data_IF_727810192759
#
_entry.id   IF_727810192759
#
_cell.length_a   1.000
_cell.length_b   1.000
_cell.length_c   1.000
_cell.angle_alpha   90.00
_cell.angle_beta   90.00
_cell.angle_gamma   90.00
#
_symmetry.space_group_name_H-M   'P 1'
#
loop_
_entity.id
_entity.type
_entity.pdbx_description
1 polymer ?
#
# COMPACT_ATOMS: atom_id res chain seq x y z
N UNK A 1 -15.96 -1.64 5.79
CA UNK A 1 -16.01 -0.35 4.60
C UNK A 1 -16.06 0.82 5.27
N UNK A 2 -15.77 2.45 4.88
CA UNK A 2 -15.66 3.73 4.99
C UNK A 2 -16.02 4.22 3.50
N UNK A 3 -17.01 5.18 4.00
CA UNK A 3 -17.81 5.95 3.19
C UNK A 3 -17.46 7.36 3.55
N UNK A 4 -16.27 8.17 2.61
CA UNK A 4 -15.84 9.30 3.18
C UNK A 4 -16.39 10.34 1.95
N UNK A 5 -16.10 11.61 2.46
CA UNK A 5 -16.00 12.88 1.37
C UNK A 5 -14.15 13.24 1.27
N UNK A 6 -13.33 12.31 1.24
CA UNK A 6 -11.95 12.78 1.19
C UNK A 6 -11.64 13.26 2.64
N UNK A 7 -11.01 12.56 3.15
CA UNK A 7 -10.27 12.92 4.47
C UNK A 7 -9.05 13.51 4.56
N UNK A 8 -8.65 13.38 3.55
CA UNK A 8 -7.48 14.89 2.96
C UNK A 8 -7.64 16.26 3.32
N UNK A 9 -8.71 16.46 3.20
CA UNK A 9 -9.49 18.12 3.10
C UNK A 9 -9.57 18.42 5.10
N UNK A 10 -9.17 19.70 5.59
CA UNK A 10 -9.47 20.25 6.84
C UNK A 10 -10.12 19.52 7.39
N UNK A 11 -11.63 19.56 6.62
CA UNK A 11 -13.25 19.23 7.40
C UNK A 11 -13.92 18.14 6.47
N UNK A 12 -13.91 16.96 6.96
CA UNK A 12 -14.56 15.92 5.82
C UNK A 12 -15.98 15.05 6.86
N UNK A 13 -16.86 14.76 6.32
CA UNK A 13 -17.93 13.74 6.84
C UNK A 13 -17.76 12.25 6.16
N UNK A 14 -17.18 11.14 7.61
CA UNK A 14 -16.89 9.63 7.66
C UNK A 14 -17.62 8.95 8.11
N UNK A 15 -18.51 7.77 7.14
CA UNK A 15 -19.31 6.93 7.60
C UNK A 15 -18.66 5.26 7.93
N UNK A 16 -18.71 4.92 8.76
CA UNK A 16 -18.30 3.95 8.93
C UNK A 16 -19.43 2.21 8.74
N UNK A 17 -18.97 1.51 7.93
CA UNK A 17 -19.94 0.53 7.61
C UNK A 17 -19.17 -1.03 8.19
N UNK A 18 -18.74 -0.98 9.16
CA UNK A 18 -18.08 -2.11 10.44
C UNK A 18 -19.20 -2.97 10.20
N UNK A 19 -20.14 -2.44 11.17
CA UNK A 19 -21.18 -3.38 11.85
C UNK A 19 -21.95 -3.59 10.30
N UNK A 20 -21.87 -3.40 9.34
CA UNK A 20 -23.02 -3.97 8.01
C UNK A 20 -22.24 -4.77 7.52
N UNK A 21 -21.26 -5.16 7.69
CA UNK A 21 -20.29 -5.82 6.53
C UNK A 21 -20.53 -7.32 6.87
N UNK A 22 -20.96 -7.87 7.92
CA UNK A 22 -21.46 -9.16 8.04
C UNK A 22 -23.02 -9.14 7.02
N UNK A 23 -23.54 -8.22 6.75
CA UNK A 23 -24.48 -8.50 6.00
C UNK A 23 -24.21 -8.57 4.42
N UNK A 24 -23.46 -7.74 4.18
CA UNK A 24 -22.47 -8.22 3.04
C UNK A 24 -22.18 -8.98 2.58
N UNK A 25 -21.24 -9.72 3.74
CA UNK A 25 -21.25 -11.21 3.33
C UNK A 25 -21.85 -12.31 3.80
N UNK A 26 -23.02 -11.94 3.91
CA UNK A 26 -24.53 -12.68 4.10
C UNK A 26 -24.58 -13.15 2.64
N UNK A 27 -24.90 -11.75 1.90
CA UNK A 27 -25.41 -11.92 0.61
C UNK A 27 -24.17 -12.47 -0.46
N UNK A 28 -23.21 -11.75 0.18
CA UNK A 28 -22.51 -12.92 -0.92
C UNK A 28 -22.21 -13.93 -1.17
N UNK A 29 -22.00 -14.52 0.05
CA UNK A 29 -22.79 -15.89 0.82
C UNK A 29 -23.85 -16.90 0.22
N UNK A 30 -24.78 -16.20 0.57
CA UNK A 30 -26.07 -16.37 -0.29
C UNK A 30 -26.02 -16.98 -2.04
N UNK A 31 -25.20 -15.86 -2.51
CA UNK A 31 -25.29 -15.82 -4.34
C UNK A 31 -23.72 -16.62 -4.53
N UNK A 32 -23.74 -17.73 -3.54
CA UNK A 32 -22.35 -18.43 -4.30
C UNK A 32 -20.99 -17.48 -4.35
N UNK A 33 -20.73 -16.53 -3.97
CA UNK A 33 -19.69 -15.21 -4.43
C UNK A 33 -18.44 -15.97 -4.87
N UNK A 34 -17.53 -16.09 -5.40
CA UNK A 34 -16.35 -16.32 -5.42
C UNK A 34 -15.25 -15.79 -5.99
N UNK A 35 -14.46 -14.89 -5.29
CA UNK A 35 -13.72 -13.56 -5.86
C UNK A 35 -12.29 -14.52 -6.31
N UNK A 36 -11.52 -13.72 -7.73
CA UNK A 36 -10.35 -14.19 -7.50
C UNK A 36 -9.68 -13.57 -7.22
N UNK A 37 -9.47 -12.48 -6.50
CA UNK A 37 -8.70 -11.45 -5.61
C UNK A 37 -8.83 -11.01 -4.38
N UNK A 38 -8.29 -10.28 -3.62
CA UNK A 38 -8.82 -9.77 -2.44
C UNK A 38 -7.76 -8.86 -2.41
N UNK A 39 -8.50 -7.31 -2.35
CA UNK A 39 -7.54 -5.89 -2.36
C UNK A 39 -7.79 -5.32 -0.79
N UNK A 40 -7.27 -5.27 0.29
CA UNK A 40 -7.46 -4.63 1.65
C UNK A 40 -6.48 -3.17 1.47
N UNK A 41 -6.97 -2.50 1.80
CA UNK A 41 -6.71 -0.95 1.99
C UNK A 41 -6.91 -0.49 3.39
N UNK A 42 -6.94 1.07 3.42
CA UNK A 42 -8.09 1.35 4.52
C UNK A 42 -8.88 1.06 5.51
N UNK A 43 -8.44 0.84 6.23
CA UNK A 43 -9.33 0.48 7.66
C UNK A 43 -9.87 1.27 8.28
N UNK A 44 -10.96 1.46 9.04
CA UNK A 44 -11.58 2.40 9.90
C UNK A 44 -10.77 2.02 11.50
N UNK A 45 -10.70 0.71 11.50
CA UNK A 45 -10.25 -0.11 13.38
C UNK A 45 -9.82 -1.17 13.27
N UNK A 46 -9.30 -1.69 14.35
CA UNK A 46 -9.33 -2.78 14.87
C UNK A 46 -10.48 -4.07 14.86
N UNK A 47 -11.48 -3.47 14.72
CA UNK A 47 -12.98 -4.53 14.65
C UNK A 47 -13.00 -4.56 13.05
N UNK A 48 -12.72 -3.70 12.26
CA UNK A 48 -13.37 -3.68 10.88
C UNK A 48 -12.39 -4.54 10.37
N UNK A 49 -10.99 -4.19 10.74
CA UNK A 49 -9.38 -5.40 10.60
C UNK A 49 -10.69 -7.17 10.57
N UNK A 50 -10.96 -7.10 12.05
CA UNK A 50 -11.76 -8.60 11.90
C UNK A 50 -12.21 -8.82 11.27
N UNK A 51 -13.23 -8.17 10.77
CA UNK A 51 -14.32 -8.46 9.85
C UNK A 51 -13.65 -8.93 8.57
N UNK A 52 -12.43 -7.97 7.72
CA UNK A 52 -11.80 -8.39 6.82
C UNK A 52 -11.15 -9.91 6.83
N UNK A 53 -10.75 -10.35 8.00
CA UNK A 53 -10.25 -11.48 8.53
C UNK A 53 -11.07 -12.88 8.24
N UNK A 54 -12.60 -11.90 8.76
CA UNK A 54 -13.62 -13.19 8.56
C UNK A 54 -14.22 -13.35 7.32
N UNK A 55 -13.89 -12.33 6.05
CA UNK A 55 -14.27 -12.08 5.23
C UNK A 55 -12.90 -13.27 3.94
N UNK A 56 -11.77 -13.36 4.43
CA UNK A 56 -10.62 -14.15 4.08
C UNK A 56 -10.94 -15.82 4.49
N UNK A 57 -11.40 -15.60 5.26
CA UNK A 57 -11.82 -17.39 6.09
C UNK A 57 -12.68 -17.75 5.06
N UNK A 58 -13.44 -16.74 5.13
CA UNK A 58 -14.77 -17.06 4.13
C UNK A 58 -15.28 -17.43 2.36
N UNK A 59 -14.16 -16.52 2.01
CA UNK A 59 -13.90 -16.41 0.72
C UNK A 59 -12.48 -16.43 0.29
N UNK A 60 -11.72 -16.30 1.04
CA UNK A 60 -10.11 -16.98 0.53
C UNK A 60 -10.35 -18.31 0.37
N UNK A 61 -9.69 -18.74 -0.83
CA UNK A 61 -9.21 -19.97 -1.39
C UNK A 61 -7.72 -20.54 -1.51
N UNK A 62 -7.28 -21.60 -1.71
CA UNK A 62 -5.95 -21.37 -2.51
C UNK A 62 -5.60 -20.55 -3.19
N UNK A 63 -5.95 -20.80 -4.68
CA UNK A 63 -6.16 -19.47 -5.46
C UNK A 63 -6.59 -18.38 -5.32
N UNK A 64 -7.19 -17.96 -4.66
CA UNK A 64 -7.52 -16.59 -4.38
C UNK A 64 -6.47 -15.88 -4.21
N UNK A 65 -6.22 -14.72 -4.96
CA UNK A 65 -4.76 -14.02 -4.82
C UNK A 65 -5.62 -12.71 -3.79
N UNK A 66 -4.38 -12.40 -2.83
CA UNK A 66 -4.68 -11.84 -1.35
C UNK A 66 -3.65 -10.41 -1.39
N UNK A 67 -4.15 -9.06 -1.39
CA UNK A 67 -3.00 -8.24 -1.75
C UNK A 67 -3.85 -7.29 -0.24
N UNK A 68 -2.53 -7.07 0.74
CA UNK A 68 -2.53 -6.14 1.78
C UNK A 68 -1.67 -4.68 1.70
N UNK A 69 -2.67 -3.78 1.57
CA UNK A 69 -2.07 -2.49 1.86
C UNK A 69 -1.89 -2.23 3.13
N UNK A 70 -1.23 -2.17 3.72
CA UNK A 70 -1.21 -1.77 5.38
C UNK A 70 -1.35 -0.52 5.75
N UNK A 71 -2.35 0.47 5.27
CA UNK A 71 -2.54 1.57 5.70
C UNK A 71 -2.81 2.05 7.26
N UNK A 72 -1.81 2.75 7.62
CA UNK A 72 -1.31 3.33 8.89
C UNK A 72 -0.57 4.79 9.40
N UNK A 73 -0.04 5.06 8.43
CA UNK A 73 0.66 6.13 8.36
C UNK A 73 1.85 6.53 7.13
N UNK A 74 2.35 7.69 7.54
CA UNK A 74 3.53 7.70 6.22
C UNK A 74 4.53 9.38 6.36
N UNK A 75 6.09 9.05 5.87
CA UNK A 75 6.19 10.36 6.34
C UNK A 75 6.87 10.05 7.82
N UNK A 76 6.99 9.07 8.55
CA UNK A 76 7.07 8.70 9.95
C UNK A 76 6.07 8.89 10.78
N UNK A 77 4.83 9.83 10.32
CA UNK A 77 3.55 9.93 11.33
C UNK A 77 2.50 8.76 11.02
N UNK A 78 1.94 8.40 12.12
CA UNK A 78 1.10 7.46 11.89
C UNK A 78 -0.41 8.41 11.98
N UNK A 79 -1.00 7.84 11.18
CA UNK A 79 -2.50 8.20 10.59
C UNK A 79 -3.75 8.26 12.03
N UNK A 80 -4.56 9.41 12.05
CA UNK A 80 -4.91 9.44 13.48
C UNK A 80 -6.20 8.13 13.80
N UNK A 81 -6.43 7.42 12.88
CA UNK A 81 -6.66 5.69 12.95
C UNK A 81 -6.14 4.77 13.73
N UNK A 82 -4.20 5.37 13.50
CA UNK A 82 -3.80 3.84 13.87
C UNK A 82 -4.10 3.96 15.79
N UNK A 83 -3.86 2.63 16.19
CA UNK A 83 -3.61 1.95 17.53
C UNK A 83 -2.76 1.13 17.27
N UNK A 84 -2.22 0.77 18.63
CA UNK A 84 -1.38 -0.70 18.40
C UNK A 84 -2.34 -2.05 17.80
N UNK A 85 -3.78 -2.32 18.79
CA UNK A 85 -4.62 -3.07 17.75
C UNK A 85 -4.72 -2.96 16.88
N UNK A 86 -5.22 -1.93 16.11
CA UNK A 86 -5.30 -1.92 14.38
C UNK A 86 -3.85 -2.49 13.87
N UNK A 87 -2.55 -2.16 14.38
CA UNK A 87 -1.48 -2.94 13.89
C UNK A 87 -1.12 -3.71 14.12
N UNK A 88 -1.31 -4.48 15.30
CA UNK A 88 -1.72 -6.28 15.22
C UNK A 88 -2.51 -6.84 14.81
N UNK A 89 -3.53 -6.12 14.08
CA UNK A 89 -4.43 -7.07 13.27
C UNK A 89 -4.04 -6.86 11.45
N UNK A 90 -3.26 -5.28 11.24
CA UNK A 90 -2.70 -5.71 10.09
C UNK A 90 -1.44 -6.52 9.74
N UNK A 91 -1.05 -7.34 11.19
CA UNK A 91 0.12 -8.36 11.08
C UNK A 91 -0.58 -9.34 10.70
N UNK A 92 -1.73 -9.85 11.22
CA UNK A 92 -2.71 -10.93 10.95
C UNK A 92 -3.20 -10.79 9.49
N UNK A 93 -3.42 -9.57 9.17
CA UNK A 93 -3.68 -9.77 7.14
C UNK A 93 -2.48 -10.07 6.50
N UNK A 94 -1.41 -9.00 6.90
CA UNK A 94 -0.13 -9.46 6.41
C UNK A 94 -0.09 -10.83 6.06
N UNK A 95 -0.03 -11.80 7.25
CA UNK A 95 0.48 -13.12 7.40
C UNK A 95 -0.42 -14.23 6.34
N UNK A 96 -1.60 -13.10 5.86
CA UNK A 96 -2.77 -14.27 4.69
C UNK A 96 -2.65 -13.70 3.30
N UNK A 97 -1.47 -12.71 2.82
CA UNK A 97 -1.06 -11.94 2.32
C UNK A 97 -0.34 -12.81 1.08
N UNK A 98 -0.68 -12.85 -0.08
CA UNK A 98 0.23 -13.27 -1.39
C UNK A 98 1.13 -11.87 -1.23
N UNK A 99 0.87 -10.60 -1.32
CA UNK A 99 1.44 -9.36 -1.66
C UNK A 99 1.17 -8.18 -0.39
N UNK A 100 1.92 -7.71 0.23
CA UNK A 100 2.06 -6.65 1.02
C UNK A 100 2.85 -5.13 0.16
N UNK A 101 2.19 -4.19 0.56
CA UNK A 101 2.71 -2.77 -0.24
C UNK A 101 2.75 -1.64 0.91
N UNK A 102 3.48 -1.97 1.76
CA UNK A 102 3.81 -0.56 3.08
C UNK A 102 4.36 0.03 2.37
N UNK A 103 4.07 1.54 2.62
CA UNK A 103 5.29 2.44 2.70
C UNK A 103 6.59 2.21 3.85
N UNK A 104 7.29 3.13 3.80
CA UNK A 104 8.65 3.19 4.43
C UNK A 104 8.25 2.94 6.21
N UNK A 105 7.43 3.46 6.41
CA UNK A 105 6.19 4.00 7.81
C UNK A 105 5.90 3.06 8.24
N UNK A 106 4.82 2.47 7.34
CA UNK A 106 3.85 1.25 7.40
C UNK A 106 5.16 -0.24 7.97
N UNK A 107 6.06 0.06 7.13
CA UNK A 107 6.89 -1.13 7.28
C UNK A 107 7.69 -1.25 8.91
N UNK A 108 8.01 -0.20 9.40
CA UNK A 108 8.20 -0.31 10.34
C UNK A 108 7.76 -0.24 11.42
N UNK A 109 6.25 0.05 11.47
CA UNK A 109 4.95 -0.03 12.15
C UNK A 109 4.62 -1.46 12.49
N UNK A 110 4.63 -2.10 11.33
CA UNK A 110 4.90 -3.98 11.47
C UNK A 110 5.88 -4.41 11.90
N UNK A 111 7.08 -3.75 11.66
CA UNK A 111 8.15 -4.74 12.25
C UNK A 111 8.22 -4.61 14.17
N UNK A 112 8.07 -2.87 14.14
CA UNK A 112 8.30 -3.02 15.55
C UNK A 112 7.50 -2.79 16.28
N UNK A 113 6.10 -1.67 15.88
CA UNK A 113 5.28 -0.98 16.44
C UNK A 113 5.71 0.37 16.81
N UNK A 114 4.92 1.23 17.17
CA UNK A 114 4.73 2.66 17.41
C UNK A 114 6.11 3.09 17.85
N UNK A 115 6.49 3.30 19.00
CA UNK A 115 8.00 3.53 19.48
C UNK A 115 8.71 3.04 19.20
N UNK A 116 8.98 2.07 18.59
CA UNK A 116 10.57 1.70 17.75
C UNK A 116 11.10 2.40 16.89
N UNK A 117 9.25 2.27 15.71
CA UNK A 117 9.61 2.73 14.89
C UNK A 117 9.52 4.41 14.32
N UNK A 118 9.45 5.28 15.62
CA UNK A 118 9.84 6.34 15.62
C UNK A 118 10.73 6.82 15.91
N UNK A 119 12.06 5.82 16.62
CA UNK A 119 13.04 5.60 16.86
C UNK A 119 14.45 5.88 15.73
N UNK A 120 13.87 4.47 14.59
CA UNK A 120 14.92 4.20 13.81
C UNK A 120 14.06 5.30 12.66
N UNK A 121 12.93 6.12 12.36
CA UNK A 121 12.87 6.73 11.79
C UNK A 121 13.59 8.21 11.78
N UNK A 122 14.00 8.54 12.99
CA UNK A 122 14.72 9.73 13.56
C UNK A 122 15.75 9.03 13.00
N UNK A 123 16.60 8.30 13.02
CA UNK A 123 17.64 7.54 12.93
C UNK A 123 18.19 7.98 11.20
N UNK A 124 16.95 6.81 10.19
CA UNK A 124 16.79 7.41 9.12
C UNK A 124 17.31 8.90 8.07
N UNK A 125 16.74 10.12 8.95
CA UNK A 125 16.80 11.46 8.38
C UNK A 125 18.02 11.57 8.34
N UNK A 126 19.13 10.79 8.82
CA UNK A 126 20.68 11.49 8.66
C UNK A 126 21.64 10.27 7.87
N UNK A 127 20.97 9.36 6.71
CA UNK A 127 21.22 7.90 6.54
C UNK A 127 21.18 9.27 4.97
N UNK A 128 22.96 8.58 4.32
CA UNK A 128 23.34 8.69 2.84
C UNK A 128 22.44 7.79 1.62
N UNK A 129 22.83 7.69 0.70
CA UNK A 129 21.79 7.04 0.01
C UNK A 129 21.77 6.23 -0.02
N UNK A 130 23.74 5.24 0.17
CA UNK A 130 23.82 3.82 0.32
C UNK A 130 23.43 3.22 1.53
N UNK A 131 23.76 3.69 2.62
CA UNK A 131 23.14 3.37 3.77
C UNK A 131 21.86 3.18 3.64
N UNK A 132 20.82 4.14 3.07
CA UNK A 132 19.29 4.00 2.96
C UNK A 132 18.89 2.70 2.29
N UNK A 133 19.27 2.86 1.15
CA UNK A 133 18.83 1.49 0.03
C UNK A 133 19.18 0.35 1.07
N UNK A 134 20.68 -0.01 1.49
CA UNK A 134 20.70 -1.40 2.29
C UNK A 134 19.52 -1.23 3.62
N UNK A 135 19.61 -0.35 4.13
CA UNK A 135 18.51 -0.11 5.31
C UNK A 135 16.88 -0.27 5.00
N UNK A 136 16.21 -0.18 4.10
CA UNK A 136 15.25 -0.50 2.78
C UNK A 136 15.17 -2.02 2.62
N UNK A 137 16.62 -2.01 1.92
CA UNK A 137 16.36 -4.07 1.75
C UNK A 137 16.27 -4.64 2.47
N UNK A 138 17.12 -4.72 3.78
CA UNK A 138 17.08 -5.59 5.17
C UNK A 138 15.82 -5.09 5.97
N UNK A 139 14.85 -4.26 5.53
CA UNK A 139 14.05 -4.02 5.99
C UNK A 139 12.72 -4.82 5.31
N UNK A 140 12.82 -4.75 3.64
CA UNK A 140 12.18 -6.07 3.24
C UNK A 140 12.02 -7.40 3.56
N UNK A 141 13.72 -7.43 3.41
CA UNK A 141 13.53 -9.04 3.91
C UNK A 141 12.92 -9.57 5.24
N UNK A 142 13.39 -8.59 6.17
CA UNK A 142 12.89 -8.67 7.62
C UNK A 142 11.13 -8.89 7.48
N UNK A 143 10.69 -8.25 6.96
CA UNK A 143 8.79 -8.36 6.31
C UNK A 143 8.64 -9.76 5.48
N UNK A 144 9.32 -9.53 4.43
CA UNK A 144 9.31 -10.82 3.77
C UNK A 144 9.16 -12.51 4.60
N UNK A 145 10.00 -12.62 5.87
CA UNK A 145 10.54 -13.78 6.45
C UNK A 145 9.34 -13.44 7.69
N UNK A 146 9.13 -12.21 7.96
CA UNK A 146 8.52 -12.31 9.27
C UNK A 146 6.62 -12.94 9.05
N UNK A 147 6.63 -12.32 7.69
CA UNK A 147 4.89 -12.42 7.35
C UNK A 147 4.66 -13.35 6.17
N UNK A 148 5.95 -14.35 6.08
CA UNK A 148 5.99 -15.65 4.80
C UNK A 148 5.25 -15.52 3.41
N UNK A 149 5.66 -13.95 2.98
CA UNK A 149 5.20 -13.54 2.02
C UNK A 149 5.72 -12.21 1.12
N UNK A 150 5.31 -11.53 -0.38
CA UNK A 150 6.40 -11.06 -1.49
C UNK A 150 6.15 -9.49 -0.52
N UNK A 151 7.10 -8.66 -0.42
CA UNK A 151 6.60 -7.43 -0.01
C UNK A 151 7.21 -6.61 -1.40
N UNK A 152 6.19 -5.45 -1.15
CA UNK A 152 6.84 -3.95 -1.90
C UNK A 152 6.71 -2.97 -1.46
N UNK A 153 7.78 -2.49 -0.98
CA UNK A 153 8.00 -1.29 -0.43
C UNK A 153 8.30 -0.35 -1.09
N UNK A 154 6.87 1.05 -0.94
CA UNK A 154 6.88 1.39 -1.93
C UNK A 154 7.31 3.48 -1.30
N UNK A 155 7.40 3.87 -2.55
CA UNK A 155 7.19 5.31 -2.34
C UNK A 155 8.70 5.78 -1.55
N UNK A 156 9.69 5.59 -1.91
CA UNK A 156 11.13 5.63 -1.39
C UNK A 156 11.69 6.88 -1.67
N UNK A 157 11.92 7.44 -1.36
CA UNK A 157 12.57 8.80 -1.84
C UNK A 157 13.83 8.78 -1.95
N UNK A 158 14.58 8.80 -2.71
CA UNK A 158 16.06 8.60 -2.99
C UNK A 158 16.90 10.08 -3.06
N UNK A 159 18.19 10.03 -2.76
CA UNK A 159 18.49 11.16 -2.85
C UNK A 159 18.95 11.63 -4.38
N UNK A 160 18.84 13.30 -4.60
CA UNK A 160 18.77 13.64 -5.70
C UNK A 160 20.57 13.54 -6.32
N UNK A 161 20.53 12.78 -7.39
CA UNK A 161 21.74 12.63 -8.34
C UNK A 161 21.79 13.80 -9.49
N UNK A 162 22.83 13.81 -9.69
CA UNK A 162 22.96 15.25 -10.99
C UNK A 162 21.59 16.00 -11.07
N UNK A 163 21.09 16.53 -10.26
CA UNK A 163 19.95 17.36 -10.17
C UNK A 163 18.51 16.64 -10.32
N UNK A 164 18.85 15.56 -10.38
CA UNK A 164 17.32 14.23 -10.54
C UNK A 164 16.83 13.73 -9.32
N UNK A 165 15.82 13.94 -8.54
CA UNK A 165 15.36 13.05 -7.69
C UNK A 165 14.68 11.99 -8.28
N UNK A 166 15.13 10.54 -7.75
CA UNK A 166 14.24 9.35 -8.02
C UNK A 166 13.51 8.88 -6.84
N UNK A 167 12.10 8.11 -7.53
CA UNK A 167 11.50 7.69 -6.24
C UNK A 167 11.79 6.12 -6.38
N UNK A 168 12.13 5.37 -5.60
CA UNK A 168 12.19 3.41 -5.41
C UNK A 168 10.78 3.16 -5.12
N UNK A 169 10.86 1.84 -5.61
CA UNK A 169 9.94 0.81 -4.76
C UNK A 169 10.38 -0.66 -5.11
N UNK A 170 10.74 -1.28 -3.91
CA UNK A 170 11.91 -2.28 -3.32
C UNK A 170 10.52 -3.86 -3.81
N UNK A 171 10.66 -4.24 -4.53
CA UNK A 171 10.30 -5.44 -4.27
C UNK A 171 11.02 -6.41 -3.38
N UNK A 172 10.94 -7.16 -3.01
CA UNK A 172 11.56 -8.20 -2.11
C UNK A 172 10.96 -9.45 -1.74
N UNK A 173 11.62 -10.40 -2.57
CA UNK A 173 10.99 -12.09 -1.98
C UNK A 173 11.94 -12.51 -0.64
N UNK A 174 12.12 -14.06 -0.51
CA UNK A 174 12.51 -15.32 0.51
C UNK A 174 14.05 -14.63 0.24
N UNK A 175 14.66 -14.67 -1.49
CA UNK A 175 15.98 -14.71 -2.09
C UNK A 175 16.12 -13.83 -3.01
N UNK A 176 15.16 -12.88 -3.44
CA UNK A 176 15.63 -11.99 -4.24
C UNK A 176 14.84 -10.47 -3.80
N UNK A 177 16.01 -9.28 -4.12
CA UNK A 177 15.56 -7.69 -3.86
C UNK A 177 15.38 -7.26 -5.39
N UNK A 178 14.85 -6.60 -5.78
CA UNK A 178 14.42 -5.89 -7.04
C UNK A 178 13.95 -4.08 -7.21
N UNK A 179 14.81 -3.27 -7.46
CA UNK A 179 14.30 -1.95 -7.31
C UNK A 179 13.54 -1.46 -8.73
N UNK A 180 12.16 -1.05 -8.50
CA UNK A 180 11.93 -0.40 -10.03
C UNK A 180 11.75 1.42 -9.63
N UNK A 181 12.61 1.92 -10.49
CA UNK A 181 12.48 3.69 -10.02
C UNK A 181 11.84 4.42 -10.75
N UNK A 182 11.67 5.77 -10.73
CA UNK A 182 10.90 6.18 -11.81
C UNK A 182 11.56 8.38 -10.84
N UNK A 183 11.19 8.96 -12.22
CA UNK A 183 11.91 10.12 -11.73
C UNK A 183 10.54 11.01 -11.07
N UNK A 184 11.10 11.53 -9.62
CA UNK A 184 9.96 12.23 -8.92
C UNK A 184 9.80 13.19 -9.47
N UNK A 185 7.84 13.52 -9.61
CA UNK A 185 7.50 14.92 -9.99
C UNK A 185 6.91 15.06 -9.00
N UNK A 186 6.74 16.55 -8.37
CA UNK A 186 6.35 17.44 -7.73
C UNK A 186 5.97 16.75 -5.63
N UNK A 187 5.50 16.79 -5.28
CA UNK A 187 4.96 16.31 -3.83
C UNK A 187 4.01 14.68 -4.13
N UNK A 188 3.51 14.60 -3.00
CA UNK A 188 2.74 13.52 -2.73
C UNK A 188 1.39 13.82 -3.33
N UNK A 189 0.64 12.82 -3.82
CA UNK A 189 -1.03 13.22 -4.06
C UNK A 189 -1.89 11.80 -3.01
N UNK A 190 -2.92 12.54 -2.62
CA UNK A 190 -3.93 11.29 -2.32
C UNK A 190 -4.17 10.57 -2.97
N UNK A 191 -4.41 8.94 -2.73
CA UNK A 191 -5.07 7.98 -3.72
C UNK A 191 -3.73 7.33 -4.11
N UNK A 192 -2.56 7.87 -4.60
CA UNK A 192 -1.62 7.27 -5.43
C UNK A 192 -1.01 6.15 -4.90
N UNK A 193 -1.26 5.76 -3.42
CA UNK A 193 -1.21 4.09 -2.94
C UNK A 193 -2.39 3.34 -3.38
N UNK A 194 -3.88 3.53 -3.27
CA UNK A 194 -4.69 2.78 -3.52
C UNK A 194 -4.78 2.71 -5.59
N UNK A 195 -4.67 3.82 -6.02
CA UNK A 195 -4.05 3.50 -7.52
C UNK A 195 -2.86 2.41 -7.89
N UNK A 196 -1.72 2.81 -6.77
CA UNK A 196 -0.77 1.58 -7.21
C UNK A 196 -1.40 0.13 -6.32
N UNK A 197 -1.91 0.01 -5.64
CA UNK A 197 -2.00 -1.49 -5.02
C UNK A 197 -3.25 -1.92 -5.60
N UNK A 198 -4.28 -1.23 -6.56
CA UNK A 198 -5.17 -1.51 -7.64
C UNK A 198 -4.45 -2.19 -8.93
N UNK A 199 -3.46 -1.29 -9.40
CA UNK A 199 -2.82 -2.02 -10.69
C UNK A 199 -2.30 -3.25 -10.08
N UNK A 200 -1.77 -3.43 -9.21
CA UNK A 200 -0.79 -4.67 -8.60
C UNK A 200 -1.94 -5.75 -8.49
N UNK A 201 -3.20 -5.32 -7.52
CA UNK A 201 -3.85 -6.33 -7.26
C UNK A 201 -4.61 -6.82 -9.03
N UNK A 202 -4.47 -6.38 -10.15
CA UNK A 202 -5.23 -6.66 -10.68
C UNK A 202 -4.38 -7.61 -12.12
N UNK A 203 -3.18 -7.10 -11.61
CA UNK A 203 -1.85 -7.75 -12.13
C UNK A 203 -1.46 -9.46 -11.75
N UNK A 204 -1.98 -9.54 -10.66
CA UNK A 204 -1.65 -10.70 -9.23
C UNK A 204 -3.01 -11.83 -9.54
N UNK A 205 -4.00 -11.56 -10.60
CA UNK A 205 -5.31 -11.70 -10.62
C UNK A 205 -4.96 -12.03 -12.24
N UNK A 206 -4.91 -11.58 -12.88
CA UNK A 206 -4.49 -11.91 -13.99
C UNK A 206 -3.20 -12.83 -14.48
N UNK A 207 -1.79 -13.05 -13.41
CA UNK A 207 -1.21 -13.62 -13.48
C UNK A 207 0.22 -13.57 -13.94
N UNK A 208 0.37 -12.10 -14.09
CA UNK A 208 1.28 -11.21 -14.31
C UNK A 208 2.66 -11.11 -13.10
N UNK A 209 3.21 -11.01 -13.20
CA UNK A 209 4.49 -11.53 -12.32
C UNK A 209 4.52 -9.51 -11.41
N UNK A 210 5.05 -9.91 -10.17
CA UNK A 210 4.87 -8.50 -9.55
C UNK A 210 6.16 -7.82 -9.76
N UNK A 211 7.04 -8.38 -10.48
CA UNK A 211 7.80 -6.69 -10.73
C UNK A 211 7.69 -5.65 -11.89
N UNK A 212 6.92 -7.02 -12.98
CA UNK A 212 6.00 -6.28 -14.25
C UNK A 212 4.96 -5.38 -13.94
N UNK A 213 4.06 -6.24 -12.37
CA UNK A 213 2.76 -5.01 -12.28
C UNK A 213 3.42 -3.97 -11.58
N UNK A 214 4.24 -3.89 -10.69
CA UNK A 214 5.33 -2.87 -10.21
C UNK A 214 5.54 -1.60 -10.90
N UNK A 215 5.99 -2.06 -12.41
CA UNK A 215 6.76 -1.62 -13.15
C UNK A 215 5.83 -1.02 -14.10
N UNK A 216 4.38 -1.67 -14.25
CA UNK A 216 3.20 -1.15 -15.21
C UNK A 216 2.35 0.11 -13.83
N UNK A 217 2.56 -0.14 -12.77
CA UNK A 217 2.06 0.87 -11.92
C UNK A 217 2.62 1.93 -11.57
N UNK A 218 4.20 2.21 -11.79
CA UNK A 218 4.92 3.04 -11.39
C UNK A 218 4.80 3.85 -12.68
N UNK A 219 4.41 3.53 -14.24
CA UNK A 219 4.47 3.88 -15.29
C UNK A 219 3.50 4.60 -15.35
N UNK A 220 2.46 4.09 -15.22
CA UNK A 220 0.68 4.83 -15.07
C UNK A 220 0.95 5.83 -14.16
N UNK A 221 1.46 5.57 -12.70
CA UNK A 221 1.09 6.95 -11.51
C UNK A 221 2.04 8.28 -12.09
N UNK A 222 3.19 7.64 -12.70
CA UNK A 222 4.61 9.03 -13.22
C UNK A 222 3.70 10.08 -14.17
N UNK A 223 3.12 9.24 -14.94
CA UNK A 223 2.14 10.05 -15.80
C UNK A 223 0.92 10.99 -15.33
N UNK A 224 0.36 10.33 -14.50
CA UNK A 224 -0.78 10.98 -14.02
C UNK A 224 0.07 12.32 -12.56
N UNK A 225 1.04 12.05 -12.14
CA UNK A 225 1.35 13.10 -11.25
C UNK A 225 2.17 13.76 -12.09
N UNK A 226 2.67 13.57 -12.78
CA UNK A 226 3.83 14.50 -14.00
C UNK A 226 2.59 15.83 -14.47
N UNK A 227 1.22 14.92 -15.05
CA UNK A 227 0.22 16.01 -15.59
C UNK A 227 -0.54 16.84 -14.59
N UNK A 228 -0.99 16.15 -13.28
CA UNK A 228 -1.13 17.18 -12.27
C UNK A 228 -0.35 17.96 -11.61
N UNK A 229 1.10 17.98 -11.82
CA UNK A 229 1.31 18.84 -11.45
C UNK A 229 2.04 20.23 -12.34
N UNK A 230 1.71 19.60 -13.71
CA UNK A 230 1.82 20.52 -14.94
C UNK A 230 0.52 21.48 -14.66
N UNK A 231 -0.32 21.00 -14.21
CA UNK A 231 -1.98 21.15 -14.46
C UNK A 231 -2.33 22.27 -13.12
N UNK A 232 -1.50 22.04 -12.12
CA UNK A 232 -1.40 22.47 -10.44
C UNK A 232 -2.18 22.41 -9.65
N UNK A 233 -2.91 20.98 -9.75
CA UNK A 233 -3.77 20.12 -9.06
C UNK A 233 -3.39 19.93 -7.50
N UNK A 234 -4.28 20.36 -6.89
CA UNK A 234 -4.20 19.88 -5.31
C UNK A 234 -3.93 18.98 -5.20
N UNK A 235 -3.20 18.47 -3.98
CA UNK A 235 -2.52 17.04 -3.52
C UNK A 235 -4.17 16.49 -3.51
N UNK A 236 -4.96 17.21 -2.74
CA UNK A 236 -6.14 16.46 -2.02
C UNK A 236 -7.15 15.86 -3.21
N UNK A 237 -6.90 16.68 -4.36
CA UNK A 237 -7.59 16.16 -5.92
C UNK A 237 -7.33 14.91 -6.34
N UNK A 238 -6.19 14.59 -5.96
CA UNK A 238 -5.32 13.29 -6.73
C UNK A 238 -4.61 13.59 -7.73
N UNK A 239 -4.25 12.49 -8.93
CA UNK A 239 -3.58 12.58 -9.38
C UNK A 239 -4.40 12.77 -11.07
N UNK A 240 -4.21 13.35 -12.03
CA UNK A 240 -5.10 13.19 -13.50
C UNK A 240 -4.76 11.58 -14.23
N UNK A 241 -5.07 10.55 -13.78
CA UNK A 241 -4.76 9.17 -13.94
C UNK A 241 -5.79 8.81 -15.15
N UNK A 242 -6.99 9.35 -15.62
CA UNK A 242 -8.80 8.91 -16.09
C UNK A 242 -8.03 8.49 -17.27
N UNK A 243 -7.20 9.65 -17.75
CA UNK A 243 -6.53 9.61 -19.39
C UNK A 243 -5.89 8.83 -19.76
N UNK A 244 -5.22 7.97 -18.89
CA UNK A 244 -4.36 6.83 -19.08
C UNK A 244 -4.96 5.59 -19.00
N UNK A 245 -5.92 5.40 -18.26
CA UNK A 245 -6.67 4.28 -18.03
C UNK A 245 -6.75 2.84 -18.93
N UNK A 246 -6.60 3.53 -20.55
CA UNK A 246 -6.49 2.63 -21.79
C UNK A 246 -5.13 1.87 -21.56
N UNK A 247 -4.02 2.19 -21.27
CA UNK A 247 -2.59 1.59 -20.94
C UNK A 247 -2.97 -0.10 -19.85
N UNK A 248 -3.53 0.43 -19.02
CA UNK A 248 -4.17 -0.69 -18.12
C UNK A 248 -4.58 -1.53 -18.46
N UNK A 249 -5.53 -1.34 -19.74
CA UNK A 249 -6.34 -2.87 -20.12
C UNK A 249 -5.26 -3.86 -21.53
N UNK A 250 -4.20 -3.64 -21.64
CA UNK A 250 -3.61 -4.01 -22.61
C UNK A 250 -2.53 -5.10 -21.55
#
# INVERSE_FOLDING_TARGET
AVLSCQTGFPSYFCDDYTDRMDKFMDEWKNLDFHPDGIYTGFLADAAQADKVLSFIALFGGENVKILVDPVMGDDGEEYPIYTEELCEKMRFLAKKAAVITPNLTEALLLLYGRERAHEVWTELCDFEEDDLVRFVEETGYKLARAYETEVVITGIDLPIKDGVQEMGNLICSWDSVQWIKAQKHGGSYSGTGDLFASVLSAGMVKGTDTVESVRKAVNFLAKGIRDAVEEETDRNEGICFEKYLYELAR
#
